data_IF_535406175678
#
_entry.id   IF_535406175678
#
_cell.length_a   1.000
_cell.length_b   1.000
_cell.length_c   1.000
_cell.angle_alpha   90.00
_cell.angle_beta   90.00
_cell.angle_gamma   90.00
#
_symmetry.space_group_name_H-M   'P 1'
#
loop_
_entity.id
_entity.type
_entity.pdbx_description
1 polymer ?
#
# COMPACT_ATOMS: atom_id res chain seq x y z
N UNK A 1 9.21 -10.25 -27.58
CA UNK A 1 9.74 -9.26 -26.61
C UNK A 1 9.97 -7.82 -27.15
N UNK A 2 9.62 -6.75 -26.21
CA UNK A 2 9.73 -5.71 -26.85
C UNK A 2 11.63 -4.76 -26.56
N UNK A 3 12.34 -5.88 -25.75
CA UNK A 3 13.52 -5.32 -25.82
C UNK A 3 14.38 -6.84 -25.44
N UNK A 4 15.03 -6.72 -26.28
CA UNK A 4 16.14 -7.88 -26.60
C UNK A 4 17.59 -8.21 -25.30
N UNK A 5 16.71 -7.43 -24.24
CA UNK A 5 18.06 -7.55 -23.01
C UNK A 5 18.94 -8.84 -22.18
N UNK A 6 19.84 -9.06 -21.76
CA UNK A 6 20.73 -10.19 -21.44
C UNK A 6 20.11 -10.01 -20.25
N UNK A 7 20.37 -11.57 -19.79
CA UNK A 7 20.11 -11.52 -17.94
C UNK A 7 21.62 -10.06 -17.42
N UNK A 8 22.36 -10.23 -17.53
CA UNK A 8 23.44 -9.11 -17.02
C UNK A 8 22.98 -7.92 -17.24
N UNK A 9 22.41 -7.20 -19.07
CA UNK A 9 22.12 -5.96 -18.81
C UNK A 9 20.69 -5.66 -18.16
N UNK A 10 19.65 -6.94 -18.02
CA UNK A 10 18.85 -6.21 -17.05
C UNK A 10 18.79 -6.38 -15.45
N UNK A 11 19.81 -6.59 -14.70
CA UNK A 11 20.54 -7.07 -13.56
C UNK A 11 20.95 -5.50 -13.73
N UNK A 12 21.68 -5.19 -14.37
CA UNK A 12 22.14 -3.62 -14.51
C UNK A 12 21.02 -2.95 -14.40
N UNK A 13 20.12 -3.10 -14.80
CA UNK A 13 18.96 -2.19 -14.88
C UNK A 13 17.88 -2.40 -13.65
N UNK A 14 17.82 -3.50 -12.43
CA UNK A 14 17.24 -3.46 -11.79
C UNK A 14 18.71 -3.20 -10.46
N UNK A 15 19.82 -3.37 -10.94
CA UNK A 15 20.59 -3.08 -9.72
C UNK A 15 20.77 -1.19 -9.73
N UNK A 16 21.05 -0.79 -10.79
CA UNK A 16 21.16 1.10 -11.43
C UNK A 16 19.04 1.48 -10.24
N UNK A 17 18.32 0.77 -10.21
CA UNK A 17 16.96 1.11 -9.74
C UNK A 17 17.06 0.72 -8.50
N UNK A 18 18.00 0.15 -7.80
CA UNK A 18 18.21 -0.32 -6.19
C UNK A 18 17.46 -1.54 -6.06
N UNK A 19 17.02 -2.31 -7.31
CA UNK A 19 16.13 -3.49 -6.99
C UNK A 19 16.90 -4.80 -7.25
N UNK A 20 18.25 -4.62 -7.03
CA UNK A 20 19.39 -5.90 -7.11
C UNK A 20 19.69 -6.81 -6.00
N UNK A 21 19.19 -6.07 -4.89
CA UNK A 21 19.63 -6.83 -3.66
C UNK A 21 18.27 -7.79 -3.13
N UNK A 22 18.85 -9.02 -2.75
CA UNK A 22 17.84 -9.34 -2.78
C UNK A 22 18.27 -10.80 -0.88
N UNK A 23 16.74 -11.31 -0.07
CA UNK A 23 15.50 -11.92 -0.62
C UNK A 23 14.59 -10.76 -0.87
N UNK A 24 13.49 -10.96 -1.99
CA UNK A 24 12.64 -10.32 -2.31
C UNK A 24 11.60 -10.59 -3.00
N UNK A 25 10.08 -10.20 -2.21
CA UNK A 25 8.96 -10.87 -3.09
C UNK A 25 8.46 -10.69 -4.10
N UNK A 26 8.09 -11.57 -5.24
CA UNK A 26 7.86 -11.12 -6.31
C UNK A 26 6.26 -11.39 -7.03
N UNK A 27 5.28 -10.99 -7.57
CA UNK A 27 3.89 -11.24 -7.51
C UNK A 27 3.74 -10.98 -9.11
N UNK A 28 2.64 -11.86 -8.96
CA UNK A 28 1.71 -12.49 -10.40
C UNK A 28 1.34 -13.59 -10.23
N UNK A 29 0.12 -13.75 -10.26
CA UNK A 29 -1.00 -13.24 -9.46
C UNK A 29 -0.78 -13.72 -7.99
N UNK A 30 0.29 -14.80 -7.60
CA UNK A 30 0.65 -15.12 -6.61
C UNK A 30 2.16 -14.52 -5.68
N UNK A 31 2.21 -14.60 -4.50
CA UNK A 31 3.62 -14.05 -3.84
C UNK A 31 4.74 -15.42 -4.24
N UNK A 32 5.88 -15.09 -4.57
CA UNK A 32 6.88 -15.79 -4.01
C UNK A 32 7.95 -15.17 -4.21
N UNK A 33 9.01 -15.93 -3.32
CA UNK A 33 10.09 -15.44 -2.55
C UNK A 33 11.27 -15.77 -3.16
N UNK A 34 11.86 -14.47 -3.80
CA UNK A 34 13.41 -15.24 -4.45
C UNK A 34 14.04 -14.76 -3.64
N UNK A 35 15.34 -15.70 -3.77
CA UNK A 35 15.97 -15.69 -2.81
C UNK A 35 17.75 -15.13 -3.37
N UNK A 36 17.46 -14.77 -4.53
CA UNK A 36 18.83 -14.21 -5.65
C UNK A 36 18.39 -14.42 -7.06
N UNK A 37 19.98 -13.69 -7.78
CA UNK A 37 19.15 -14.08 -9.30
C UNK A 37 18.84 -15.19 -10.06
N UNK A 38 19.44 -16.70 -9.83
CA UNK A 38 18.82 -17.49 -10.65
C UNK A 38 17.68 -17.67 -10.41
N UNK A 39 16.36 -17.70 -9.02
CA UNK A 39 15.44 -17.39 -8.75
C UNK A 39 14.79 -16.84 -9.68
N UNK A 40 15.04 -15.30 -9.61
CA UNK A 40 14.51 -14.04 -10.29
C UNK A 40 14.21 -14.38 -11.49
N UNK A 41 15.50 -14.52 -12.35
CA UNK A 41 15.45 -15.25 -13.72
C UNK A 41 14.32 -16.30 -14.35
N UNK A 42 14.57 -17.34 -13.20
CA UNK A 42 13.78 -18.28 -13.71
C UNK A 42 11.74 -18.16 -13.27
N UNK A 43 11.46 -17.33 -12.22
CA UNK A 43 10.21 -16.43 -12.24
C UNK A 43 9.66 -15.65 -13.47
N UNK A 44 10.79 -14.73 -13.91
CA UNK A 44 11.04 -13.70 -14.28
C UNK A 44 10.43 -14.33 -16.28
N UNK A 45 11.34 -15.35 -16.55
CA UNK A 45 10.86 -15.68 -17.56
C UNK A 45 10.18 -16.85 -18.15
N UNK A 46 9.45 -17.58 -16.51
CA UNK A 46 8.76 -18.22 -16.49
C UNK A 46 7.30 -17.54 -16.91
N UNK A 47 7.06 -15.78 -16.49
CA UNK A 47 6.00 -14.92 -16.60
C UNK A 47 6.05 -13.72 -17.55
N UNK A 48 7.26 -13.59 -18.30
CA UNK A 48 7.17 -12.65 -18.93
C UNK A 48 6.28 -12.25 -20.23
N UNK A 49 6.63 -13.59 -21.06
CA UNK A 49 5.34 -14.19 -22.29
C UNK A 49 3.79 -13.93 -22.11
N UNK A 50 3.72 -13.74 -20.63
CA UNK A 50 2.09 -13.67 -20.28
C UNK A 50 1.55 -12.50 -20.07
N UNK A 51 0.25 -12.49 -20.24
CA UNK A 51 -0.59 -11.51 -19.76
C UNK A 51 -0.53 -11.38 -18.60
N UNK A 52 0.28 -11.11 -17.77
CA UNK A 52 0.11 -10.95 -16.11
C UNK A 52 1.06 -9.58 -15.78
N UNK A 53 0.53 -8.76 -14.50
CA UNK A 53 1.25 -8.17 -14.37
C UNK A 53 2.81 -8.21 -13.26
N UNK A 54 3.36 -7.82 -13.31
CA UNK A 54 4.75 -8.33 -12.65
C UNK A 54 5.27 -7.02 -11.75
N UNK A 55 5.23 -7.84 -10.68
CA UNK A 55 5.69 -6.96 -9.55
C UNK A 55 6.66 -7.22 -8.35
N UNK A 56 7.33 -6.75 -7.89
CA UNK A 56 8.39 -6.80 -6.99
C UNK A 56 8.24 -5.94 -5.80
N UNK A 57 8.49 -7.10 -4.72
CA UNK A 57 9.14 -5.58 -3.53
C UNK A 57 10.10 -4.29 -3.58
N UNK A 58 9.48 -3.35 -3.10
CA UNK A 58 10.78 -1.93 -3.09
C UNK A 58 11.60 -2.37 -2.61
N UNK A 59 11.65 -3.23 -1.57
CA UNK A 59 12.58 -3.30 -0.43
C UNK A 59 13.10 -4.66 -0.85
N UNK A 60 14.34 -5.14 -0.10
CA UNK A 60 14.82 -6.38 -0.11
C UNK A 60 14.54 -6.82 1.25
N UNK A 61 14.05 -7.73 1.54
CA UNK A 61 14.01 -8.46 2.85
C UNK A 61 15.73 -8.36 3.79
N UNK A 62 15.83 -9.04 4.93
CA UNK A 62 16.51 -9.38 5.31
C UNK A 62 16.87 -10.52 4.83
N UNK A 63 18.07 -11.44 5.03
CA UNK A 63 18.63 -12.51 4.73
C UNK A 63 18.72 -13.25 6.09
N UNK A 64 17.52 -14.25 6.55
CA UNK A 64 17.45 -15.19 7.40
C UNK A 64 18.61 -15.78 7.88
N UNK A 65 19.18 -16.17 9.23
CA UNK A 65 20.07 -16.71 9.37
C UNK A 65 19.48 -17.99 9.39
N UNK A 66 20.86 -19.10 8.83
CA UNK A 66 20.93 -20.42 8.65
C UNK A 66 19.58 -20.80 7.60
N UNK A 67 19.36 -20.16 6.26
CA UNK A 67 18.15 -20.13 5.90
C UNK A 67 17.29 -20.87 5.92
N UNK A 68 16.18 -19.68 7.39
CA UNK A 68 15.21 -19.83 7.66
C UNK A 68 14.34 -18.79 6.62
N UNK A 69 13.35 -18.84 7.02
CA UNK A 69 11.93 -18.34 6.52
C UNK A 69 12.21 -16.95 6.50
N UNK A 70 12.25 -15.77 5.37
CA UNK A 70 12.28 -14.33 5.67
C UNK A 70 11.23 -13.82 6.79
N UNK A 71 11.75 -12.80 7.47
CA UNK A 71 10.72 -12.13 8.60
C UNK A 71 10.22 -11.61 7.63
N UNK A 72 8.76 -11.23 7.47
CA UNK A 72 8.23 -10.05 6.48
C UNK A 72 7.91 -8.57 7.44
N UNK A 73 8.65 -8.46 8.15
CA UNK A 73 8.72 -7.55 9.53
C UNK A 73 10.38 -7.08 9.02
N UNK A 74 11.43 -7.66 8.19
CA UNK A 74 12.16 -6.94 8.81
C UNK A 74 12.98 -6.46 7.04
N UNK A 75 13.51 -5.50 6.89
CA UNK A 75 13.75 -4.74 5.22
C UNK A 75 15.08 -4.33 5.39
N UNK A 76 16.21 -4.73 4.42
CA UNK A 76 17.27 -4.28 3.72
C UNK A 76 16.89 -2.66 3.08
N UNK A 77 16.30 -1.73 3.73
CA UNK A 77 16.14 -0.08 3.62
C UNK A 77 17.37 0.05 2.73
N UNK A 78 17.12 0.82 1.52
CA UNK A 78 18.25 1.67 0.75
C UNK A 78 17.34 2.62 -0.33
N UNK A 79 16.40 2.68 -0.24
CA UNK A 79 15.17 3.76 -0.98
C UNK A 79 14.13 3.67 -0.81
N UNK A 80 13.32 4.70 -0.68
CA UNK A 80 12.33 4.71 -0.80
C UNK A 80 11.28 4.96 -1.87
N UNK A 81 9.89 4.69 -1.57
CA UNK A 81 9.58 4.67 -3.29
C UNK A 81 8.18 5.49 -2.98
N UNK A 82 7.88 6.37 -4.29
CA UNK A 82 6.92 7.17 -4.51
C UNK A 82 5.92 6.67 -5.88
N UNK A 83 4.78 7.02 -5.55
CA UNK A 83 3.82 6.70 -6.97
C UNK A 83 3.01 7.76 -7.06
N UNK A 84 3.50 8.64 -8.05
CA UNK A 84 2.67 9.86 -8.37
C UNK A 84 1.90 9.46 -9.50
N UNK A 85 0.34 9.58 -9.41
CA UNK A 85 -0.73 9.34 -10.35
C UNK A 85 -1.69 10.66 -10.40
N UNK A 86 -3.15 9.70 -11.04
CA UNK A 86 -3.87 10.98 -11.03
C UNK A 86 -5.12 10.18 -10.19
N UNK A 87 -4.74 9.01 -9.49
CA UNK A 87 -5.44 8.45 -8.30
C UNK A 87 -6.66 8.65 -8.08
N UNK A 88 -7.04 7.62 -7.81
CA UNK A 88 -9.06 7.77 -7.51
C UNK A 88 -9.20 8.50 -6.32
N UNK A 89 -9.55 10.17 -6.80
CA UNK A 89 -9.95 11.13 -5.86
C UNK A 89 -8.72 12.19 -5.88
N UNK A 90 -7.78 12.14 -6.57
CA UNK A 90 -6.83 13.52 -6.67
C UNK A 90 -7.79 14.49 -7.49
N UNK A 91 -8.50 14.19 -8.51
CA UNK A 91 -8.80 14.80 -9.41
C UNK A 91 -8.24 15.77 -10.32
N UNK A 92 -6.66 15.10 -10.47
CA UNK A 92 -5.80 15.19 -11.51
C UNK A 92 -6.28 15.20 -12.92
N UNK A 93 -5.85 15.74 -13.50
CA UNK A 93 -5.32 15.45 -14.97
C UNK A 93 -3.78 15.00 -15.29
N UNK A 94 -3.61 14.38 -16.30
CA UNK A 94 -2.42 13.41 -16.71
C UNK A 94 -1.38 14.63 -16.50
N UNK A 95 -1.50 15.85 -17.29
CA UNK A 95 -0.29 17.32 -17.41
C UNK A 95 -0.53 17.96 -16.52
N UNK A 96 -1.20 17.69 -15.15
CA UNK A 96 -1.05 18.51 -13.67
C UNK A 96 -0.28 17.30 -13.26
N UNK A 97 -0.36 15.72 -13.36
CA UNK A 97 0.68 15.11 -12.94
C UNK A 97 2.25 15.28 -13.50
N UNK A 98 2.35 15.59 -14.50
CA UNK A 98 3.47 15.53 -15.19
C UNK A 98 4.20 16.87 -14.65
N UNK A 99 3.14 18.27 -14.75
CA UNK A 99 4.11 19.14 -14.07
C UNK A 99 4.30 19.43 -12.33
N UNK A 100 3.16 18.26 -11.46
CA UNK A 100 3.77 18.03 -10.25
C UNK A 100 5.60 17.03 -10.23
N UNK A 101 5.45 16.12 -11.03
CA UNK A 101 6.80 15.41 -11.47
C UNK A 101 7.89 16.22 -11.41
N UNK A 102 7.99 16.95 -12.42
CA UNK A 102 8.86 18.29 -12.77
C UNK A 102 9.25 19.07 -11.51
N UNK A 103 8.21 19.34 -10.31
CA UNK A 103 8.43 19.85 -9.47
C UNK A 103 9.41 19.17 -8.37
N UNK A 104 8.73 17.61 -8.90
CA UNK A 104 9.46 17.23 -7.18
C UNK A 104 11.01 16.63 -7.76
N UNK A 105 11.14 16.90 -9.33
CA UNK A 105 12.62 17.01 -9.78
C UNK A 105 13.51 17.66 -9.49
N UNK A 106 12.82 18.78 -9.91
CA UNK A 106 13.74 20.50 -9.05
C UNK A 106 13.75 20.12 -7.97
N UNK A 107 13.05 19.50 -7.26
CA UNK A 107 13.22 19.83 -5.80
C UNK A 107 14.20 18.71 -5.18
N UNK A 108 14.04 17.27 -5.68
CA UNK A 108 14.99 16.25 -5.83
C UNK A 108 16.65 16.79 -5.92
N UNK A 109 16.44 17.55 -7.09
CA UNK A 109 17.97 18.16 -7.05
C UNK A 109 18.20 19.18 -6.56
N UNK A 110 17.27 20.04 -5.87
CA UNK A 110 18.38 21.14 -5.59
C UNK A 110 18.57 20.39 -3.64
N UNK A 111 17.89 19.46 -3.39
CA UNK A 111 18.55 18.53 -2.07
C UNK A 111 19.51 18.06 -2.46
N UNK A 112 20.04 17.38 -3.99
CA UNK A 112 21.19 16.86 -3.88
C UNK A 112 20.65 15.59 -3.71
N UNK A 113 19.91 14.61 -3.07
CA UNK A 113 19.56 13.35 -3.30
C UNK A 113 19.61 12.61 -4.22
N UNK A 114 20.27 11.54 -3.76
CA UNK A 114 20.47 10.37 -4.82
C UNK A 114 18.76 9.59 -5.54
N UNK A 115 18.37 9.30 -6.64
CA UNK A 115 17.06 8.88 -7.38
C UNK A 115 17.00 8.58 -8.46
N UNK A 116 15.83 8.17 -8.65
CA UNK A 116 15.41 7.58 -10.28
C UNK A 116 14.03 7.91 -10.21
N UNK A 117 13.94 7.62 -11.45
CA UNK A 117 12.45 7.49 -12.05
C UNK A 117 12.10 6.48 -12.73
N UNK A 118 10.61 6.49 -12.73
CA UNK A 118 10.30 5.26 -14.19
C UNK A 118 9.00 5.15 -14.23
N UNK A 119 8.15 5.29 -15.51
CA UNK A 119 6.89 5.23 -16.29
C UNK A 119 6.51 4.68 -15.69
N UNK A 120 5.24 4.25 -15.18
CA UNK A 120 4.45 3.08 -14.43
C UNK A 120 3.85 2.57 -15.33
N UNK A 121 3.63 2.96 -16.92
CA UNK A 121 3.26 2.33 -18.34
C UNK A 121 1.35 2.70 -18.30
N UNK A 122 1.27 3.65 -17.22
CA UNK A 122 -0.64 3.73 -17.14
C UNK A 122 -0.48 4.97 -18.05
N UNK A 123 -1.49 5.24 -18.73
CA UNK A 123 -1.85 6.43 -19.95
C UNK A 123 -3.63 6.76 -19.48
N UNK A 124 -3.64 7.96 -19.65
CA UNK A 124 -5.18 8.67 -19.64
C UNK A 124 -5.41 9.53 -20.76
N UNK A 125 -6.44 8.84 -21.68
CA UNK A 125 -6.81 9.77 -22.99
C UNK A 125 -5.17 10.22 -24.06
N UNK A 126 -4.39 9.15 -24.11
CA UNK A 126 -2.97 9.08 -24.37
C UNK A 126 -2.04 9.92 -24.26
N UNK A 127 -2.47 10.45 -22.55
CA UNK A 127 -1.19 11.29 -22.23
C UNK A 127 -0.39 9.55 -20.71
N UNK A 128 0.96 10.29 -20.52
CA UNK A 128 1.36 9.50 -19.11
C UNK A 128 0.92 10.17 -17.79
N UNK A 129 0.32 8.91 -17.38
CA UNK A 129 -0.29 9.50 -16.41
C UNK A 129 0.07 8.62 -14.63
N UNK A 130 0.97 8.42 -14.35
CA UNK A 130 1.73 7.37 -13.46
C UNK A 130 3.46 7.25 -13.28
N UNK A 131 3.85 7.48 -12.18
CA UNK A 131 5.56 7.60 -12.69
C UNK A 131 5.52 7.64 -10.80
N UNK A 132 7.27 6.43 -11.10
CA UNK A 132 7.26 6.07 -10.03
C UNK A 132 9.01 6.93 -9.77
N UNK A 133 9.02 7.61 -8.24
CA UNK A 133 10.39 8.48 -8.19
C UNK A 133 10.74 7.05 -7.03
N UNK A 134 12.03 7.04 -6.85
CA UNK A 134 12.98 6.18 -6.24
C UNK A 134 13.85 7.27 -5.24
N UNK A 135 14.13 7.12 -4.11
CA UNK A 135 15.06 8.30 -3.74
C UNK A 135 15.78 7.33 -3.01
N UNK A 136 17.18 7.59 -2.60
CA UNK A 136 18.24 6.92 -2.17
C UNK A 136 18.74 7.11 -0.79
N UNK A 137 18.89 6.25 0.05
CA UNK A 137 18.63 6.47 1.52
C UNK A 137 20.29 5.88 2.15
N UNK A 138 20.58 6.04 2.83
CA UNK A 138 21.63 5.05 3.67
C UNK A 138 21.41 3.71 3.54
N UNK A 139 21.61 2.87 3.08
CA UNK A 139 21.41 1.24 3.51
C UNK A 139 21.47 0.85 4.65
N UNK A 140 20.23 0.15 5.26
CA UNK A 140 20.44 -0.61 6.82
C UNK A 140 19.42 -1.47 6.96
N UNK A 141 19.58 -2.51 8.07
CA UNK A 141 18.16 -3.15 8.66
C UNK A 141 17.34 -2.28 8.68
N UNK A 142 16.16 -2.78 8.77
CA UNK A 142 15.10 -1.92 9.75
C UNK A 142 14.16 -2.60 9.67
N UNK A 143 13.66 -2.02 11.11
CA UNK A 143 11.70 -3.09 10.69
C UNK A 143 10.65 -2.23 10.38
N UNK A 144 9.93 -2.87 9.78
CA UNK A 144 8.92 -2.92 8.72
C UNK A 144 7.62 -1.35 9.52
N UNK A 145 7.80 -1.46 10.97
CA UNK A 145 6.88 -0.29 11.97
C UNK A 145 8.15 1.00 11.59
N UNK A 146 9.21 0.89 12.30
CA UNK A 146 10.08 2.00 11.88
C UNK A 146 10.31 2.53 10.34
N UNK A 147 10.05 1.67 9.20
CA UNK A 147 9.77 2.01 7.69
C UNK A 147 8.89 2.93 7.69
N UNK A 148 7.83 2.24 8.21
CA UNK A 148 5.91 2.38 7.63
C UNK A 148 6.05 4.21 8.32
N UNK A 149 6.83 4.41 9.17
CA UNK A 149 6.29 6.07 10.18
C UNK A 149 7.07 6.90 9.63
N UNK A 150 8.63 6.29 9.29
CA UNK A 150 9.27 7.55 8.48
C UNK A 150 9.00 7.64 7.26
N UNK A 151 9.04 6.67 6.29
CA UNK A 151 8.62 6.85 4.98
C UNK A 151 7.38 7.73 4.43
N UNK A 152 6.30 7.44 5.83
CA UNK A 152 4.87 8.24 5.49
C UNK A 152 5.28 9.72 6.06
N UNK A 153 5.91 9.60 6.97
CA UNK A 153 6.19 11.46 7.10
C UNK A 153 6.90 11.78 5.90
N UNK A 154 7.70 11.23 5.25
CA UNK A 154 8.45 11.66 4.43
C UNK A 154 7.36 11.96 3.45
N UNK A 155 7.00 11.27 2.38
CA UNK A 155 6.26 11.68 1.36
C UNK A 155 4.84 12.67 2.02
N UNK A 156 4.24 12.69 3.08
CA UNK A 156 3.42 13.53 3.74
C UNK A 156 3.79 15.01 4.08
N UNK A 157 5.50 14.80 4.02
CA UNK A 157 6.04 16.51 4.61
C UNK A 157 6.34 16.65 2.97
N UNK A 158 6.79 16.21 2.19
CA UNK A 158 7.15 16.17 0.64
C UNK A 158 5.69 16.52 0.37
N UNK A 159 4.94 16.03 0.27
CA UNK A 159 3.28 16.47 -0.51
C UNK A 159 3.05 18.12 0.00
N UNK A 160 2.98 18.29 1.73
CA UNK A 160 2.79 19.18 2.24
C UNK A 160 3.69 20.40 1.73
N UNK A 161 4.83 20.27 1.41
CA UNK A 161 6.16 21.21 0.97
C UNK A 161 6.04 21.71 -0.07
N UNK A 162 5.42 20.93 -1.47
CA UNK A 162 5.54 21.74 -2.25
C UNK A 162 3.91 21.27 -3.14
N UNK A 163 2.98 21.11 -2.02
CA UNK A 163 1.59 21.06 -2.73
C UNK A 163 1.00 20.83 -3.80
N UNK A 164 1.54 19.06 -3.30
CA UNK A 164 1.34 17.77 -4.45
C UNK A 164 -0.26 17.40 -4.22
N UNK A 165 -0.72 17.30 -5.29
CA UNK A 165 -2.05 15.96 -4.91
C UNK A 165 -1.80 14.81 -5.70
N UNK A 166 -0.58 14.42 -6.71
CA UNK A 166 -0.75 13.35 -7.19
C UNK A 166 0.37 12.12 -6.41
N UNK A 167 0.77 12.32 -5.43
CA UNK A 167 1.56 11.43 -4.14
C UNK A 167 0.77 10.60 -3.45
N UNK A 168 0.87 9.37 -4.18
CA UNK A 168 -0.12 8.48 -2.88
C UNK A 168 0.63 8.08 -2.22
N UNK A 169 0.03 8.31 -0.86
CA UNK A 169 1.14 8.78 0.50
C UNK A 169 0.55 6.60 1.02
N UNK A 170 -0.44 6.18 0.67
CA UNK A 170 -0.47 4.62 0.56
C UNK A 170 0.55 3.58 0.03
N UNK A 171 1.42 4.21 -0.85
CA UNK A 171 2.64 3.55 -1.13
C UNK A 171 3.63 3.79 -0.38
N UNK A 172 3.59 4.58 0.81
CA UNK A 172 4.97 4.49 1.75
C UNK A 172 4.89 3.00 2.91
N UNK A 173 4.58 1.78 2.08
CA UNK A 173 4.47 0.99 3.05
C UNK A 173 5.37 -0.58 2.37
N UNK A 174 6.11 -0.33 3.36
CA UNK A 174 7.88 -0.87 3.16
C UNK A 174 7.49 -2.28 2.34
N UNK A 175 6.65 -3.22 2.24
CA UNK A 175 5.91 -4.50 2.15
C UNK A 175 5.30 -4.28 0.30
N UNK A 176 5.40 -2.58 -0.19
CA UNK A 176 4.35 -2.65 -1.10
C UNK A 176 5.22 -3.42 -2.53
N UNK A 177 4.88 -3.50 -3.49
CA UNK A 177 5.31 -3.85 -4.68
C UNK A 177 5.07 -2.70 -5.92
N UNK A 178 6.38 -2.75 -6.86
CA UNK A 178 6.14 -1.92 -7.64
C UNK A 178 6.26 -2.75 -9.05
N UNK A 179 5.97 -2.39 -9.96
CA UNK A 179 5.83 -2.58 -11.62
C UNK A 179 7.61 -2.43 -12.05
N UNK A 180 7.90 -4.36 -12.38
CA UNK A 180 9.20 -4.38 -12.97
C UNK A 180 9.69 -3.40 -14.52
N UNK A 181 10.74 -2.87 -14.39
CA UNK A 181 11.00 -2.34 -15.39
C UNK A 181 10.80 -2.88 -16.76
N UNK A 182 10.75 -2.38 -18.05
CA UNK A 182 10.47 -3.42 -19.00
C UNK A 182 9.37 -4.52 -19.07
N UNK A 183 8.78 -4.41 -18.40
CA UNK A 183 7.87 -4.89 -18.37
C UNK A 183 6.22 -4.39 -18.90
N UNK A 184 5.48 -5.48 -19.87
CA UNK A 184 3.93 -4.78 -20.23
C UNK A 184 2.95 -4.06 -19.35
N UNK A 185 2.41 -3.38 -19.73
CA UNK A 185 1.37 -2.60 -18.70
C UNK A 185 0.27 -3.74 -18.55
N UNK A 186 -0.13 -3.78 -17.57
CA UNK A 186 -1.26 -4.75 -17.56
C UNK A 186 -2.21 -4.07 -16.80
N UNK A 187 -3.08 -3.88 -17.21
CA UNK A 187 -4.74 -3.61 -16.31
C UNK A 187 -5.24 -4.64 -15.18
N UNK A 188 -6.29 -4.08 -14.33
CA UNK A 188 -6.50 -4.93 -13.51
C UNK A 188 -7.37 -5.94 -14.25
N UNK A 189 -7.48 -7.39 -14.00
CA UNK A 189 -8.35 -8.33 -14.32
C UNK A 189 -9.61 -7.53 -14.42
N UNK A 190 -10.27 -8.09 -15.96
CA UNK A 190 -11.54 -7.75 -16.29
C UNK A 190 -12.34 -8.47 -15.25
N UNK A 191 -13.18 -7.62 -14.42
CA UNK A 191 -14.47 -8.23 -13.41
C UNK A 191 -15.18 -9.80 -14.17
N UNK A 192 -15.60 -9.24 -15.17
CA UNK A 192 -16.27 -10.74 -16.19
C UNK A 192 -15.82 -11.81 -16.59
N UNK A 193 -14.84 -11.33 -17.24
CA UNK A 193 -13.72 -12.31 -18.20
C UNK A 193 -13.50 -13.19 -17.07
N UNK A 194 -12.54 -12.46 -16.01
CA UNK A 194 -11.43 -12.44 -15.28
C UNK A 194 -9.98 -12.48 -15.97
N UNK A 195 -10.21 -12.54 -16.96
CA UNK A 195 -8.71 -11.91 -18.36
C UNK A 195 -7.95 -11.15 -17.70
N UNK A 196 -6.66 -10.66 -17.36
CA UNK A 196 -5.85 -9.60 -18.01
C UNK A 196 -5.55 -9.01 -19.12
N UNK A 197 -5.81 -7.77 -19.23
CA UNK A 197 -5.84 -6.97 -20.43
C UNK A 197 -4.35 -6.86 -20.68
N UNK A 198 -3.56 -6.88 -21.53
CA UNK A 198 -2.53 -6.25 -21.55
C UNK A 198 -2.31 -5.43 -22.43
N UNK A 199 -1.91 -3.84 -22.60
CA UNK A 199 -1.61 -2.68 -23.29
C UNK A 199 -0.39 -3.20 -24.16
N UNK A 200 0.11 -2.22 -24.89
CA UNK A 200 0.75 -2.35 -25.94
C UNK A 200 2.65 -1.51 -25.44
N UNK A 201 1.98 -0.44 -24.17
CA UNK A 201 2.81 -0.18 -23.91
C UNK A 201 3.42 -0.66 -22.35
N UNK A 202 4.66 -0.39 -22.32
CA UNK A 202 5.63 -0.64 -21.17
C UNK A 202 6.07 -0.09 -19.80
N UNK A 203 6.25 -0.29 -18.41
CA UNK A 203 6.78 0.21 -17.89
C UNK A 203 8.56 0.43 -17.86
N UNK A 204 9.07 1.89 -18.36
CA UNK A 204 10.05 2.05 -18.23
C UNK A 204 10.77 2.82 -16.97
N UNK A 205 12.25 2.84 -17.08
CA UNK A 205 13.03 3.73 -16.59
C UNK A 205 12.97 4.88 -17.47
N UNK A 206 13.15 6.02 -16.71
CA UNK A 206 13.10 7.85 -17.42
C UNK A 206 14.30 8.26 -16.55
N UNK A 207 15.17 8.58 -17.60
CA UNK A 207 16.19 9.35 -17.98
C UNK A 207 16.04 11.00 -17.04
N UNK A 208 16.38 11.54 -15.84
CA UNK A 208 15.89 12.20 -14.72
C UNK A 208 16.01 13.49 -15.99
N UNK A 209 16.88 13.92 -16.63
CA UNK A 209 16.74 14.81 -17.89
C UNK A 209 15.73 15.06 -18.86
N UNK A 210 14.84 14.03 -18.76
CA UNK A 210 14.11 14.02 -19.22
C UNK A 210 12.71 14.72 -19.04
N UNK A 211 12.52 13.95 -17.76
CA UNK A 211 11.80 15.09 -16.31
C UNK A 211 12.10 16.17 -16.30
N UNK A 212 13.37 16.80 -16.12
CA UNK A 212 13.75 18.12 -15.95
C UNK A 212 13.01 19.24 -17.26
N UNK A 213 13.85 18.48 -18.53
CA UNK A 213 12.67 19.35 -19.74
C UNK A 213 11.74 19.51 -20.21
N UNK A 214 10.75 18.39 -18.97
CA UNK A 214 9.37 18.08 -19.53
C UNK A 214 9.37 17.52 -20.46
N UNK A 215 10.39 16.48 -21.02
CA UNK A 215 10.17 15.60 -22.53
C UNK A 215 9.30 14.57 -22.41
N UNK A 216 7.55 14.76 -21.68
CA UNK A 216 7.09 13.27 -21.66
C UNK A 216 6.71 12.80 -22.92
N UNK A 217 7.27 13.16 -24.41
CA UNK A 217 7.25 12.43 -25.16
C UNK A 217 7.61 11.64 -25.93
N UNK A 218 9.51 11.77 -25.11
CA UNK A 218 9.62 10.84 -24.46
C UNK A 218 9.91 9.93 -24.21
N UNK A 219 9.09 10.25 -23.12
CA UNK A 219 8.45 8.99 -22.29
C UNK A 219 7.46 8.55 -22.99
N UNK A 220 6.62 8.60 -23.62
CA UNK A 220 5.71 7.96 -24.18
C UNK A 220 6.15 7.24 -25.37
N UNK A 221 7.03 7.93 -26.54
CA UNK A 221 7.96 6.96 -27.40
C UNK A 221 8.58 5.83 -26.68
N UNK A 222 9.18 5.84 -25.63
CA UNK A 222 9.70 5.04 -25.05
C UNK A 222 9.29 3.74 -24.19
N UNK A 223 7.61 4.26 -24.10
CA UNK A 223 7.20 2.77 -23.52
C UNK A 223 6.68 2.16 -24.42
N UNK A 224 5.97 2.97 -25.50
CA UNK A 224 5.65 2.39 -26.85
C UNK A 224 6.57 1.24 -27.74
N UNK A 225 7.62 1.85 -27.49
CA UNK A 225 9.15 0.99 -28.28
C UNK A 225 9.97 1.10 -27.67
N UNK A 226 10.33 0.12 -26.33
CA UNK A 226 11.64 0.62 -25.27
C UNK A 226 12.55 0.07 -25.79
N UNK A 227 13.76 0.66 -25.16
CA UNK A 227 15.06 0.46 -25.55
C UNK A 227 16.05 0.83 -24.30
N UNK A 228 17.36 0.41 -24.18
CA UNK A 228 18.35 0.60 -23.27
C UNK A 228 18.27 2.03 -22.96
N UNK A 229 17.79 2.59 -21.71
CA UNK A 229 18.28 4.50 -21.72
C UNK A 229 19.67 4.28 -21.25
N UNK A 230 20.05 3.48 -20.87
CA UNK A 230 21.60 3.25 -20.15
C UNK A 230 21.18 3.68 -18.05
N UNK A 231 22.08 3.97 -17.44
CA UNK A 231 21.89 4.12 -16.60
C UNK A 231 21.18 5.14 -15.73
N UNK A 232 19.56 5.25 -15.58
CA UNK A 232 18.97 6.09 -14.72
C UNK A 232 19.09 6.65 -13.42
N UNK A 233 20.05 5.60 -12.66
CA UNK A 233 20.41 6.70 -10.97
C UNK A 233 21.26 7.85 -10.83
N UNK A 234 20.45 8.86 -10.81
CA UNK A 234 21.03 9.99 -10.31
C UNK A 234 22.02 9.87 -8.85
N UNK A 235 23.41 9.86 -9.02
CA UNK A 235 24.17 9.82 -7.82
C UNK A 235 24.05 10.95 -7.09
N UNK A 236 23.77 10.89 -5.53
CA UNK A 236 23.73 12.09 -4.51
C UNK A 236 23.87 11.88 -3.00
N UNK A 237 23.53 12.45 -2.35
CA UNK A 237 23.32 12.19 -0.87
C UNK A 237 22.65 11.15 -0.58
N UNK A 238 23.02 9.94 0.45
CA UNK A 238 21.89 9.05 0.84
C UNK A 238 22.36 9.15 2.32
N UNK A 239 21.34 10.37 3.22
CA UNK A 239 21.49 10.12 4.47
C UNK A 239 20.43 9.46 5.15
N UNK A 240 20.36 9.15 6.77
CA UNK A 240 19.42 7.83 7.07
C UNK A 240 18.09 8.49 6.63
N UNK A 241 16.99 8.00 6.37
CA UNK A 241 15.98 8.84 5.88
C UNK A 241 15.42 9.70 7.40
N UNK A 242 15.38 8.92 9.15
CA UNK A 242 14.86 9.35 9.99
C UNK A 242 15.40 10.94 10.22
N UNK A 243 16.76 10.90 9.90
CA UNK A 243 17.87 11.97 10.29
C UNK A 243 17.31 13.36 9.14
N UNK A 244 17.02 12.65 7.46
CA UNK A 244 16.61 13.85 6.73
C UNK A 244 15.20 14.37 7.20
N UNK A 245 14.64 13.50 7.35
CA UNK A 245 12.84 13.99 7.95
C UNK A 245 13.07 14.72 9.18
N UNK A 246 13.66 14.57 10.55
CA UNK A 246 13.84 15.52 11.50
C UNK A 246 14.49 16.93 11.20
N UNK A 247 15.66 16.96 10.33
CA UNK A 247 16.15 18.19 9.98
C UNK A 247 15.25 18.57 8.93
N UNK A 248 14.04 18.43 8.38
CA UNK A 248 13.04 19.01 7.54
C UNK A 248 11.58 19.08 8.43
N UNK A 249 11.80 19.32 10.04
CA UNK A 249 10.52 19.10 10.59
C UNK A 249 9.95 18.48 10.44
N UNK A 250 9.71 17.64 9.68
CA UNK A 250 8.63 16.58 8.96
C UNK A 250 8.18 15.05 9.93
N UNK A 251 8.88 15.35 11.58
CA UNK A 251 8.33 14.59 11.97
C UNK A 251 7.24 14.62 12.82
N UNK A 252 6.41 15.67 12.47
CA UNK A 252 5.23 16.38 13.60
C UNK A 252 4.05 14.96 12.74
N UNK A 253 4.32 14.65 11.01
CA UNK A 253 3.84 13.84 10.44
C UNK A 253 4.02 12.33 10.69
N UNK A 254 4.78 12.02 11.57
CA UNK A 254 5.38 10.44 11.67
C UNK A 254 4.30 10.09 12.96
N UNK A 255 3.72 11.13 13.38
CA UNK A 255 2.67 10.89 14.47
C UNK A 255 1.16 10.47 13.86
N UNK A 256 0.81 11.24 12.75
CA UNK A 256 -0.26 10.53 12.09
C UNK A 256 -0.38 9.19 11.42
N UNK A 257 0.60 8.67 11.90
CA UNK A 257 1.09 6.90 11.53
C UNK A 257 0.90 6.43 12.59
N UNK A 258 1.25 6.96 13.75
CA UNK A 258 1.35 6.06 14.87
C UNK A 258 -0.18 6.98 15.34
N UNK A 259 -1.07 7.61 14.95
CA UNK A 259 -2.13 7.95 15.62
C UNK A 259 -3.36 6.46 15.36
N UNK A 260 -3.15 5.40 15.62
CA UNK A 260 -3.58 4.17 16.11
C UNK A 260 -4.06 5.02 17.36
N UNK A 261 -5.12 6.20 17.27
CA UNK A 261 -5.76 6.29 18.47
C UNK A 261 -6.26 5.46 18.98
N UNK A 262 -6.34 4.65 20.48
CA UNK A 262 -7.08 3.85 21.04
C UNK A 262 -8.62 4.64 20.15
N UNK A 263 -9.62 3.28 19.39
CA UNK A 263 -10.12 3.55 19.02
C UNK A 263 -11.01 4.15 20.08
N UNK A 264 -11.99 5.57 20.16
CA UNK A 264 -13.21 5.94 21.30
C UNK A 264 -14.05 4.86 21.56
N UNK A 265 -14.04 4.40 23.21
CA UNK A 265 -14.50 4.13 23.69
C UNK A 265 -15.75 4.18 23.67
N UNK A 266 -16.69 2.79 23.61
CA UNK A 266 -18.29 3.20 22.99
C UNK A 266 -19.10 4.41 23.91
N UNK A 267 -18.03 4.66 24.95
CA UNK A 267 -18.87 5.77 26.09
C UNK A 267 -18.59 6.98 25.30
N UNK A 268 -17.80 7.14 24.63
CA UNK A 268 -17.32 8.52 23.60
C UNK A 268 -18.51 8.85 22.73
N UNK A 269 -18.52 7.93 21.97
CA UNK A 269 -19.46 8.14 20.68
C UNK A 269 -20.72 8.25 21.19
N UNK A 270 -21.48 7.87 22.45
CA UNK A 270 -22.86 8.27 22.80
C UNK A 270 -22.67 9.70 23.36
N UNK A 271 -21.64 10.62 23.46
CA UNK A 271 -21.85 11.92 23.67
C UNK A 271 -21.70 12.92 22.79
N UNK A 272 -21.98 12.47 21.34
CA UNK A 272 -21.65 13.34 19.82
C UNK A 272 -22.93 13.12 19.48
N UNK A 273 -24.10 12.69 19.90
CA UNK A 273 -25.58 12.84 19.17
C UNK A 273 -26.03 12.67 18.42
N UNK A 274 -25.48 12.32 17.71
CA UNK A 274 -25.70 11.90 16.43
C UNK A 274 -25.98 10.56 16.01
N UNK A 275 -26.33 9.94 16.78
CA UNK A 275 -27.48 8.35 16.58
C UNK A 275 -27.61 7.92 15.45
N UNK A 276 -26.97 7.59 14.35
CA UNK A 276 -26.98 6.71 13.62
C UNK A 276 -27.48 5.63 14.71
N UNK A 277 -28.57 4.80 14.86
CA UNK A 277 -29.23 4.10 15.56
C UNK A 277 -28.30 2.79 15.61
N UNK A 278 -27.25 2.98 16.53
CA UNK A 278 -26.45 1.55 16.81
C UNK A 278 -27.38 0.40 17.18
N UNK A 279 -28.18 0.51 17.52
CA UNK A 279 -28.96 -0.40 18.15
C UNK A 279 -29.94 -0.72 17.20
N UNK A 280 -30.23 -0.36 15.57
CA UNK A 280 -30.61 -1.37 14.99
C UNK A 280 -29.19 -2.36 13.85
N UNK A 281 -28.13 -1.72 14.30
CA UNK A 281 -27.11 -2.10 13.96
C UNK A 281 -26.47 -3.58 14.76
N UNK A 282 -27.16 -4.36 14.83
CA UNK A 282 -26.63 -6.11 15.16
C UNK A 282 -25.03 -6.03 15.11
N UNK A 283 -24.67 -5.40 15.20
CA UNK A 283 -22.87 -5.14 15.17
C UNK A 283 -22.86 -6.81 15.98
N UNK A 284 -21.95 -7.37 15.30
CA UNK A 284 -21.73 -9.18 15.88
C UNK A 284 -21.20 -9.03 17.40
N UNK A 285 -21.27 -9.43 18.54
CA UNK A 285 -20.57 -9.39 19.66
C UNK A 285 -18.80 -9.04 19.68
N UNK A 286 -18.18 -8.71 18.45
CA UNK A 286 -16.88 -8.72 18.12
C UNK A 286 -16.37 -7.59 18.43
N UNK A 287 -15.72 -7.13 19.38
CA UNK A 287 -15.38 -5.90 19.80
C UNK A 287 -14.17 -5.14 18.87
N UNK A 288 -13.22 -6.29 18.40
CA UNK A 288 -12.58 -5.61 17.18
C UNK A 288 -13.30 -4.99 16.16
N UNK A 289 -14.46 -5.64 15.38
CA UNK A 289 -15.42 -4.69 14.58
C UNK A 289 -16.63 -3.83 15.11
N UNK A 290 -16.46 -3.76 16.42
CA UNK A 290 -17.43 -2.47 17.04
C UNK A 290 -16.25 -0.85 17.06
N UNK A 291 -15.27 -0.88 16.96
CA UNK A 291 -14.09 -0.43 17.74
C UNK A 291 -13.74 0.34 16.72
N UNK A 292 -12.74 -0.52 15.65
CA UNK A 292 -11.67 -0.36 14.85
C UNK A 292 -12.50 0.45 13.67
N UNK A 293 -13.52 0.12 13.29
CA UNK A 293 -14.05 0.82 11.81
C UNK A 293 -14.27 2.40 12.10
N UNK A 294 -14.30 2.42 13.33
CA UNK A 294 -14.64 4.05 13.67
C UNK A 294 -13.43 5.09 14.17
N UNK A 295 -12.38 4.07 13.99
CA UNK A 295 -10.57 4.86 13.70
C UNK A 295 -10.79 5.77 12.32
N UNK A 296 -9.87 7.07 12.79
CA UNK A 296 -9.76 7.62 11.52
C UNK A 296 -9.14 7.07 10.23
N UNK A 297 -8.03 6.28 10.06
CA UNK A 297 -7.83 4.98 9.05
C UNK A 297 -7.46 3.79 9.66
N UNK A 298 -9.06 3.09 9.65
CA UNK A 298 -8.95 1.72 9.73
C UNK A 298 -8.66 0.99 8.34
N UNK A 299 -7.63 -0.31 8.75
CA UNK A 299 -6.96 -0.90 8.03
C UNK A 299 -8.55 -1.38 6.54
N UNK A 300 -7.75 -2.04 5.39
CA UNK A 300 -8.82 -2.34 3.98
C UNK A 300 -9.17 -3.89 5.48
N UNK A 301 -8.43 -4.77 5.69
CA UNK A 301 -8.94 -5.82 6.39
C UNK A 301 -9.88 -5.25 7.25
N UNK A 302 -9.86 -4.56 8.38
CA UNK A 302 -10.88 -4.18 9.26
C UNK A 302 -11.78 -3.71 8.25
N UNK A 303 -12.12 -2.50 7.79
CA UNK A 303 -13.58 -2.66 6.70
C UNK A 303 -14.10 -3.71 6.11
N UNK A 304 -13.22 -4.32 5.06
CA UNK A 304 -13.57 -5.30 4.66
C UNK A 304 -14.32 -6.44 5.37
N UNK A 305 -13.70 -7.22 6.93
CA UNK A 305 -14.48 -7.63 7.98
C UNK A 305 -15.70 -7.57 8.55
N UNK A 306 -15.07 -5.57 8.85
CA UNK A 306 -16.70 -5.26 9.18
C UNK A 306 -17.73 -5.08 8.54
N UNK A 307 -17.60 -4.61 6.80
CA UNK A 307 -18.81 -4.73 5.72
C UNK A 307 -19.41 -6.35 5.73
N UNK A 308 -18.38 -6.84 5.75
CA UNK A 308 -19.08 -8.12 5.92
C UNK A 308 -20.41 -8.95 6.95
N UNK A 309 -19.71 -8.36 7.99
CA UNK A 309 -20.53 -8.40 9.57
C UNK A 309 -21.64 -7.89 9.42
N UNK A 310 -21.42 -6.51 9.20
CA UNK A 310 -22.79 -6.13 8.57
C UNK A 310 -23.84 -6.35 7.67
N UNK A 311 -23.31 -7.35 6.69
CA UNK A 311 -24.10 -7.82 5.55
C UNK A 311 -24.80 -8.88 5.83
N UNK A 312 -24.07 -9.69 7.19
CA UNK A 312 -24.46 -10.95 7.67
C UNK A 312 -25.67 -10.82 9.11
N UNK A 313 -25.56 -9.63 9.61
CA UNK A 313 -26.45 -9.73 10.46
C UNK A 313 -28.13 -9.37 10.03
N UNK A 314 -28.53 -9.13 8.80
CA UNK A 314 -29.55 -9.15 8.34
C UNK A 314 -29.28 -8.98 6.44
N UNK A 315 -29.09 -10.22 5.85
CA UNK A 315 -28.53 -10.60 4.93
C UNK A 315 -29.92 -10.46 3.63
N UNK A 316 -30.95 -10.15 4.02
CA UNK A 316 -32.13 -9.82 2.93
C UNK A 316 -32.98 -8.18 3.04
N UNK A 317 -32.50 -7.94 4.37
CA UNK A 317 -33.07 -6.42 5.28
C UNK A 317 -32.21 -5.36 4.31
N UNK A 318 -30.92 -6.03 4.28
CA UNK A 318 -30.28 -4.21 3.75
C UNK A 318 -30.45 -4.53 2.14
N UNK A 319 -30.42 -3.11 1.82
CA UNK A 319 -30.25 -2.95 0.43
C UNK A 319 -28.80 -2.46 0.25
N UNK A 320 -27.91 -2.90 -1.18
CA UNK A 320 -26.41 -2.28 -1.56
C UNK A 320 -26.84 -0.51 -0.85
N UNK A 321 -27.46 0.16 -1.35
CA UNK A 321 -27.83 1.83 -1.56
C UNK A 321 -27.76 2.28 0.22
N UNK A 322 -28.20 1.30 1.04
CA UNK A 322 -28.06 1.32 2.46
C UNK A 322 -27.10 1.35 3.30
N UNK A 323 -26.85 0.08 2.77
CA UNK A 323 -25.06 -0.69 2.73
C UNK A 323 -24.21 0.92 2.42
N UNK A 324 -24.13 1.42 1.51
CA UNK A 324 -23.33 2.12 0.95
C UNK A 324 -23.55 3.76 1.88
N UNK A 325 -24.64 4.22 1.76
CA UNK A 325 -24.92 5.29 3.13
C UNK A 325 -24.20 5.40 4.47
N UNK A 326 -24.42 3.96 5.11
CA UNK A 326 -23.66 3.53 6.54
C UNK A 326 -22.27 3.54 6.00
N UNK A 327 -21.77 2.97 5.49
CA UNK A 327 -20.25 3.47 5.13
C UNK A 327 -19.83 4.36 4.68
N UNK A 328 -20.44 5.63 4.01
CA UNK A 328 -20.21 6.56 4.10
C UNK A 328 -20.30 7.81 5.07
N UNK A 329 -21.46 7.41 5.46
CA UNK A 329 -21.66 8.25 6.73
C UNK A 329 -20.63 8.04 8.12
N UNK A 330 -20.24 6.86 7.95
CA UNK A 330 -19.16 6.17 9.38
C UNK A 330 -17.94 6.88 8.70
N UNK A 331 -17.63 7.10 7.77
CA UNK A 331 -16.15 7.57 6.89
C UNK A 331 -16.36 9.07 7.30
N UNK A 332 -17.33 9.63 7.09
CA UNK A 332 -17.61 10.64 7.15
C UNK A 332 -17.27 11.25 8.34
N UNK A 333 -18.04 10.70 9.65
CA UNK A 333 -18.11 11.05 11.21
C UNK A 333 -16.94 10.83 11.80
N UNK A 334 -15.89 9.54 11.15
CA UNK A 334 -14.80 8.89 11.68
C UNK A 334 -13.76 10.07 11.23
N UNK A 335 -14.08 10.90 10.08
CA UNK A 335 -13.12 11.98 9.51
C UNK A 335 -11.65 10.50 8.72
N UNK A 336 -12.49 9.36 8.12
CA UNK A 336 -11.11 8.43 7.21
C UNK A 336 -10.41 9.39 6.15
N UNK A 337 -9.32 9.05 6.09
CA UNK A 337 -7.95 9.88 5.22
C UNK A 337 -8.90 9.82 4.18
N UNK A 338 -9.27 8.68 3.69
CA UNK A 338 -9.84 8.54 2.68
C UNK A 338 -11.66 8.67 1.93
N UNK A 339 -12.25 9.41 2.90
CA UNK A 339 -13.22 9.93 3.22
C UNK A 339 -14.25 10.51 1.78
N UNK A 340 -13.27 11.45 0.41
CA UNK A 340 -13.58 11.85 -0.25
C UNK A 340 -13.70 11.08 -1.34
N UNK A 341 -12.56 9.26 -1.10
CA UNK A 341 -12.67 8.65 -2.42
C UNK A 341 -14.32 7.40 -2.17
N UNK A 342 -15.68 7.95 -2.13
CA UNK A 342 -16.38 6.74 -2.51
C UNK A 342 -16.47 6.31 -3.34
N UNK A 343 -16.03 6.09 -4.41
CA UNK A 343 -16.04 5.31 -5.74
C UNK A 343 -15.22 3.99 -5.23
N UNK A 344 -14.02 4.21 -4.45
CA UNK A 344 -13.45 2.99 -3.97
C UNK A 344 -14.20 1.86 -2.78
N UNK A 345 -15.26 2.82 -1.73
CA UNK A 345 -15.83 2.49 -0.57
C UNK A 345 -17.28 1.72 -1.36
N UNK A 346 -17.75 2.47 -1.96
CA UNK A 346 -18.85 2.20 -3.36
C UNK A 346 -18.28 0.49 -3.96
N UNK A 347 -17.48 0.31 -4.63
CA UNK A 347 -16.23 -0.85 -5.03
C UNK A 347 -16.84 -1.94 -3.95
N UNK A 348 -15.70 -1.33 -2.58
CA UNK A 348 -16.21 -2.40 -1.64
C UNK A 348 -17.58 -2.73 -1.15
N UNK A 349 -18.68 -2.25 -1.07
CA UNK A 349 -19.82 -2.36 -0.87
C UNK A 349 -20.15 -3.22 -1.56
N UNK A 350 -20.37 -2.49 -2.45
CA UNK A 350 -21.21 -3.80 -3.89
C UNK A 350 -20.31 -5.26 -4.53
N UNK A 351 -18.99 -4.94 -3.88
CA UNK A 351 -18.49 -6.65 -4.39
C UNK A 351 -18.37 -7.01 -3.16
N UNK A 352 -18.98 -6.82 -1.90
CA UNK A 352 -19.03 -7.87 -1.03
C UNK A 352 -20.40 -7.61 -0.66
N UNK A 353 -21.31 -6.98 -1.17
CA UNK A 353 -22.40 -7.08 -1.33
C UNK A 353 -23.30 -8.40 -2.29
N UNK A 354 -22.69 -8.45 -3.33
CA UNK A 354 -22.96 -9.56 -4.52
C UNK A 354 -22.17 -11.14 -4.24
N UNK A 355 -21.36 -10.92 -3.67
CA UNK A 355 -20.63 -12.20 -3.15
C UNK A 355 -21.37 -13.30 -1.46
N UNK A 356 -22.55 -12.39 -0.71
CA UNK A 356 -22.38 -12.74 0.15
C UNK A 356 -21.67 -13.41 0.91
N UNK A 357 -20.37 -13.23 1.76
CA UNK A 357 -19.69 -13.86 2.23
C UNK A 357 -19.90 -13.98 3.53
N UNK A 358 -19.49 -15.25 4.04
CA UNK A 358 -19.59 -15.23 5.51
C UNK A 358 -18.60 -14.81 6.56
N UNK A 359 -19.21 -14.40 7.64
CA UNK A 359 -18.11 -13.33 8.33
C UNK A 359 -16.89 -14.41 9.22
N UNK A 360 -16.09 -13.78 9.21
CA UNK A 360 -15.11 -14.31 9.71
C UNK A 360 -14.82 -14.44 11.44
N UNK A 361 -14.20 -15.97 11.59
CA UNK A 361 -13.93 -16.52 12.73
C UNK A 361 -12.97 -15.21 13.79
N UNK A 362 -13.40 -15.28 14.81
CA UNK A 362 -12.53 -14.76 15.63
C UNK A 362 -10.90 -14.72 15.89
N UNK A 363 -10.51 -16.85 15.25
CA UNK A 363 -9.50 -16.72 15.00
C UNK A 363 -8.43 -16.29 13.63
N UNK A 364 -9.81 -16.34 12.70
CA UNK A 364 -9.19 -15.77 10.91
C UNK A 364 -9.05 -14.06 11.53
N UNK A 365 -10.01 -13.61 12.08
CA UNK A 365 -9.73 -12.33 12.61
C UNK A 365 -8.30 -12.01 13.12
N UNK A 366 -7.99 -12.78 14.38
CA UNK A 366 -6.83 -12.65 14.97
C UNK A 366 -5.49 -13.37 14.06
N UNK A 367 -5.22 -13.71 13.76
CA UNK A 367 -4.13 -14.41 12.13
C UNK A 367 -3.97 -13.48 11.36
N UNK A 368 -5.12 -12.76 10.87
CA UNK A 368 -4.97 -11.39 9.97
C UNK A 368 -4.80 -9.93 10.78
N UNK A 369 -4.08 -10.24 12.45
CA UNK A 369 -4.00 -8.96 12.94
C UNK A 369 -4.98 -7.86 12.86
N UNK A 370 -6.43 -8.00 13.20
CA UNK A 370 -7.30 -7.62 13.14
C UNK A 370 -8.22 -7.91 14.51
N UNK A 371 -8.34 -8.83 15.19
CA UNK A 371 -8.48 -9.22 16.97
C UNK A 371 -7.69 -8.86 17.36
N UNK A 372 -7.98 -7.50 17.96
CA UNK A 372 -7.30 -6.88 19.13
C UNK A 372 -7.93 -7.36 21.10
N UNK A 373 -8.48 -8.39 20.77
CA UNK A 373 -8.65 -9.13 22.28
C UNK A 373 -7.67 -9.25 22.81
N UNK A 374 -7.86 -10.11 24.43
CA UNK A 374 -7.05 -10.56 25.02
C UNK A 374 -7.75 -10.93 26.29
N UNK A 375 -7.38 -11.82 27.20
CA UNK A 375 -7.81 -12.30 28.28
C UNK A 375 -8.26 -10.64 29.54
N UNK A 376 -7.64 -9.51 29.11
CA UNK A 376 -8.22 -8.33 30.13
C UNK A 376 -9.43 -7.61 29.48
N UNK A 377 -9.61 -7.90 28.15
CA UNK A 377 -10.27 -6.80 27.19
C UNK A 377 -11.87 -7.84 27.71
N UNK A 378 -12.69 -6.39 27.75
CA UNK A 378 -14.17 -6.45 27.77
C UNK A 378 -14.89 -7.88 26.92
N UNK A 379 -14.54 -8.37 25.63
CA UNK A 379 -14.75 -9.19 24.41
C UNK A 379 -15.21 -10.30 25.50
N UNK A 380 -16.62 -10.39 25.13
CA UNK A 380 -17.61 -11.73 25.71
C UNK A 380 -17.09 -12.48 25.04
N UNK A 381 -16.51 -12.68 23.52
CA UNK A 381 -16.57 -13.69 22.61
C UNK A 381 -15.32 -14.77 23.27
N UNK A 382 -13.87 -13.78 23.89
CA UNK A 382 -12.52 -13.89 24.01
C UNK A 382 -12.87 -15.59 24.62
N UNK A 383 -13.46 -15.56 26.06
CA UNK A 383 -13.56 -16.89 26.28
C UNK A 383 -13.90 -18.40 25.51
N UNK A 384 -14.81 -17.92 24.71
CA UNK A 384 -15.23 -18.76 23.74
C UNK A 384 -14.42 -19.18 22.72
N UNK A 385 -13.98 -17.93 22.32
CA UNK A 385 -12.87 -18.26 20.99
C UNK A 385 -10.91 -18.91 21.17
N UNK A 386 -10.72 -18.29 22.26
CA UNK A 386 -9.38 -18.91 23.01
C UNK A 386 -9.44 -19.02 24.41
N UNK A 387 -10.17 -20.79 24.61
CA UNK A 387 -10.67 -21.62 25.61
C UNK A 387 -9.68 -21.32 26.42
N UNK A 388 -8.19 -21.71 25.87
CA UNK A 388 -6.76 -22.55 26.48
C UNK A 388 -6.09 -20.96 27.13
N UNK A 389 -5.95 -19.86 26.23
CA UNK A 389 -5.46 -18.72 26.77
C UNK A 389 -6.10 -17.92 28.01
N UNK A 390 -7.55 -17.66 28.37
CA UNK A 390 -8.75 -17.58 28.96
C UNK A 390 -8.75 -18.41 30.04
N UNK A 391 -8.16 -19.59 30.35
CA UNK A 391 -8.22 -20.48 31.47
C UNK A 391 -6.83 -20.27 32.25
N UNK A 392 -5.57 -20.09 31.38
CA UNK A 392 -4.15 -19.48 31.65
C UNK A 392 -4.40 -18.44 32.51
N UNK A 393 -5.08 -17.35 31.65
CA UNK A 393 -5.57 -16.01 32.55
C UNK A 393 -6.00 -16.02 33.93
N UNK A 394 -7.24 -16.78 33.83
CA UNK A 394 -7.79 -17.16 35.18
C UNK A 394 -6.73 -17.73 36.16
N UNK A 395 -6.21 -18.57 35.97
CA UNK A 395 -5.44 -19.28 36.74
C UNK A 395 -4.18 -18.45 37.07
N UNK A 396 -3.73 -17.60 36.83
CA UNK A 396 -2.48 -16.56 37.11
C UNK A 396 -3.33 -15.19 37.92
N UNK A 397 -4.57 -15.30 37.66
CA UNK A 397 -5.40 -14.03 38.60
C UNK A 397 -6.89 -14.11 39.06
N UNK A 398 -6.59 -15.33 40.16
CA UNK A 398 -7.72 -15.68 40.61
C UNK A 398 -9.08 -14.90 41.25
N UNK A 399 -8.67 -13.82 41.62
CA UNK A 399 -9.48 -12.64 42.41
C UNK A 399 -10.20 -11.65 41.15
N UNK A 400 -9.74 -11.77 40.04
CA UNK A 400 -10.41 -10.54 38.58
C UNK A 400 -11.42 -11.37 38.07
N UNK A 401 -12.62 -12.28 38.49
CA UNK A 401 -13.44 -13.27 37.85
C UNK A 401 -14.31 -12.63 38.46
N UNK A 402 -14.74 -11.41 38.24
CA UNK A 402 -16.41 -10.78 38.26
C UNK A 402 -17.11 -10.78 36.87
#
# INVERSE_FOLDING_TARGET
VALDLSREQYSEVLSDLRLGTFPRQAGTPGRVTLGGWNSFFRWFEGNYGRAVPMFISHNAYETPALGGPIDVNRFVFSATFGDMDTGDGSGLRPGEVESEVVRVEEWVESEGLAHAWKFSGSYIDGQPAGFHLRIGWKSEPRHRVYLTRWESAFWRGLKHQLGLRSVNIVCAEPARFERLPYTPYVHHKDPLSKEWKKEANYCVPVPHDWIREGRFDKVRDLSFSPYDVGPVWVPGKEPTLETYVRTKGWEVFSHEAEAFHPAPTGEEYAATGNAIDLAKLLIPEKLCLRTLPYGANPRHEVRRAWIIDILATDPDGWTEPEIQAFVDGVAEESKWEDRGNTSRRRYQVAYHWKRKYKPKSCNELREKGVCVANAITDCSLFPKAFPEEFAEYRKNHPEGGK
#
